data_IF_528027810471
#
_entry.id   IF_528027810471
#
_cell.length_a   1.000
_cell.length_b   1.000
_cell.length_c   1.000
_cell.angle_alpha   90.00
_cell.angle_beta   90.00
_cell.angle_gamma   90.00
#
_symmetry.space_group_name_H-M   'P 1'
#
loop_
_entity.id
_entity.type
_entity.pdbx_description
1 polymer ?
#
# COMPACT_ATOMS: atom_id res chain seq x y z
N UNK A 1 -21.02 -36.12 31.62
CA UNK A 1 -21.20 -35.03 31.04
C UNK A 1 -20.88 -33.55 31.32
N UNK A 2 -19.65 -33.64 30.41
CA UNK A 2 -19.07 -32.30 30.40
C UNK A 2 -19.63 -30.95 30.30
N UNK A 3 -20.28 -30.55 31.64
CA UNK A 3 -20.27 -29.26 31.98
C UNK A 3 -19.51 -28.43 31.17
N UNK A 4 -19.52 -28.26 30.17
CA UNK A 4 -18.74 -27.17 29.48
C UNK A 4 -19.45 -25.56 30.33
N UNK A 5 -18.50 -25.01 31.32
CA UNK A 5 -19.06 -24.02 32.13
C UNK A 5 -18.85 -22.89 30.81
N UNK A 6 -19.27 -21.68 30.54
CA UNK A 6 -19.79 -20.29 29.58
C UNK A 6 -18.30 -20.22 29.95
N UNK A 7 -17.50 -19.67 31.36
CA UNK A 7 -16.07 -19.46 31.33
C UNK A 7 -15.00 -20.28 30.74
N UNK A 8 -15.55 -21.43 30.40
CA UNK A 8 -14.13 -22.63 29.91
C UNK A 8 -14.04 -22.31 28.39
N UNK A 9 -15.59 -22.38 27.58
CA UNK A 9 -15.54 -21.52 26.28
C UNK A 9 -14.76 -20.08 25.78
N UNK A 10 -14.87 -19.03 27.26
CA UNK A 10 -14.36 -17.83 26.94
C UNK A 10 -13.02 -17.87 27.10
N UNK A 11 -12.32 -18.39 27.85
CA UNK A 11 -11.37 -19.02 28.32
C UNK A 11 -10.40 -19.76 26.67
N UNK A 12 -11.04 -20.77 26.15
CA UNK A 12 -10.49 -21.73 25.20
C UNK A 12 -10.25 -20.63 24.29
N UNK A 13 -11.97 -19.70 23.74
CA UNK A 13 -11.41 -18.80 22.75
C UNK A 13 -10.41 -17.74 23.07
N UNK A 14 -10.08 -17.28 24.02
CA UNK A 14 -9.24 -16.17 24.45
C UNK A 14 -7.83 -17.04 24.08
N UNK A 15 -7.87 -17.96 24.32
CA UNK A 15 -6.57 -18.79 23.97
C UNK A 15 -6.20 -18.95 22.43
N UNK A 16 -6.97 -19.65 21.86
CA UNK A 16 -7.20 -19.12 20.78
C UNK A 16 -6.79 -18.06 19.66
N UNK A 17 -7.56 -16.89 20.45
CA UNK A 17 -6.85 -16.01 19.87
C UNK A 17 -5.23 -15.80 20.35
N UNK A 18 -5.31 -15.45 21.43
CA UNK A 18 -3.72 -15.40 21.42
C UNK A 18 -2.83 -16.24 20.40
N UNK A 19 -2.95 -17.36 20.25
CA UNK A 19 -2.56 -18.62 19.88
C UNK A 19 -2.18 -17.61 18.28
N UNK A 20 -3.25 -17.33 17.97
CA UNK A 20 -3.53 -16.83 16.37
C UNK A 20 -2.50 -15.40 16.09
N UNK A 21 -2.88 -14.58 16.88
CA UNK A 21 -2.21 -13.26 17.42
C UNK A 21 -0.70 -13.34 17.24
N UNK A 22 -0.33 -14.28 18.02
CA UNK A 22 1.07 -15.08 17.74
C UNK A 22 2.05 -15.53 16.85
N UNK A 23 0.89 -16.27 16.43
CA UNK A 23 1.56 -16.95 14.71
C UNK A 23 1.31 -16.18 13.96
N UNK A 24 0.39 -15.02 14.19
CA UNK A 24 0.55 -14.22 12.95
C UNK A 24 1.33 -12.99 12.94
N UNK A 25 1.65 -12.38 14.48
CA UNK A 25 2.58 -11.46 15.08
C UNK A 25 4.32 -11.99 14.59
N UNK A 26 4.44 -13.44 14.72
CA UNK A 26 5.90 -14.42 14.33
C UNK A 26 5.97 -14.10 12.80
N UNK A 27 4.76 -14.24 12.10
CA UNK A 27 4.63 -14.13 10.37
C UNK A 27 4.94 -12.71 10.87
N UNK A 28 6.28 -11.62 10.40
CA UNK A 28 6.63 -10.87 10.01
C UNK A 28 5.55 -10.43 8.74
N UNK A 29 4.85 -9.44 8.30
CA UNK A 29 4.40 -8.87 6.95
C UNK A 29 5.92 -7.86 6.76
N UNK A 30 6.51 -9.13 6.06
CA UNK A 30 7.74 -8.14 5.51
C UNK A 30 7.42 -6.99 5.28
N UNK A 31 8.33 -6.10 5.72
CA UNK A 31 8.09 -4.57 6.05
C UNK A 31 9.28 -4.64 4.81
N UNK A 32 9.68 -3.78 3.97
CA UNK A 32 10.87 -3.79 3.22
C UNK A 32 11.00 -2.22 2.91
N UNK A 33 12.61 -1.63 3.33
CA UNK A 33 12.85 -0.52 2.89
C UNK A 33 12.86 -0.41 1.01
N UNK A 34 12.16 0.36 0.57
CA UNK A 34 11.82 0.82 -0.98
C UNK A 34 13.16 2.00 -1.24
N UNK A 35 14.23 1.90 -2.27
CA UNK A 35 14.80 2.82 -2.72
C UNK A 35 15.50 2.44 -3.92
N UNK A 36 13.79 2.91 -4.99
CA UNK A 36 14.41 2.13 -6.28
C UNK A 36 14.42 3.40 -7.17
N UNK A 37 15.12 3.09 -8.25
CA UNK A 37 15.07 4.28 -9.24
C UNK A 37 14.68 3.41 -10.92
N UNK A 38 13.67 4.15 -11.23
CA UNK A 38 13.13 3.97 -13.24
C UNK A 38 13.76 5.03 -13.75
N UNK A 39 14.07 4.17 -15.13
CA UNK A 39 14.64 5.42 -15.88
C UNK A 39 13.42 5.45 -17.10
N UNK A 40 12.57 6.59 -17.35
CA UNK A 40 11.89 5.90 -18.79
C UNK A 40 12.37 7.20 -19.73
N UNK A 41 12.35 7.25 -20.59
CA UNK A 41 12.83 7.59 -22.33
C UNK A 41 11.78 8.70 -22.87
N UNK A 42 10.81 9.37 -21.57
CA UNK A 42 9.71 10.02 -21.79
C UNK A 42 10.04 11.67 -21.49
N UNK A 43 9.86 12.39 -21.59
CA UNK A 43 9.72 13.77 -21.11
C UNK A 43 9.03 14.18 -20.13
N UNK A 44 9.42 14.34 -18.27
CA UNK A 44 9.13 14.64 -17.48
C UNK A 44 7.49 15.06 -17.43
N UNK A 45 7.04 15.93 -17.98
CA UNK A 45 5.75 16.48 -18.38
C UNK A 45 4.75 15.91 -18.91
N UNK A 46 5.19 15.02 -19.91
CA UNK A 46 4.49 13.95 -20.44
C UNK A 46 4.20 12.74 -19.53
N UNK A 47 4.93 12.45 -18.11
CA UNK A 47 4.60 11.44 -17.40
C UNK A 47 4.38 11.75 -16.13
N UNK A 48 4.32 13.04 -15.75
CA UNK A 48 3.35 13.79 -14.55
C UNK A 48 2.18 12.71 -14.44
N UNK A 49 1.15 13.50 -15.97
CA UNK A 49 -0.04 13.01 -15.99
C UNK A 49 -0.30 11.65 -15.51
N UNK A 50 0.27 10.38 -16.61
CA UNK A 50 0.08 8.94 -16.22
C UNK A 50 1.08 8.86 -14.81
N UNK A 51 2.16 9.36 -14.19
CA UNK A 51 2.26 8.36 -13.14
C UNK A 51 1.38 8.68 -12.10
N UNK A 52 0.52 9.98 -12.13
CA UNK A 52 0.18 10.83 -10.69
C UNK A 52 -1.13 9.28 -10.39
N UNK A 53 -2.00 9.23 -12.07
CA UNK A 53 -3.29 8.16 -12.23
C UNK A 53 -2.54 6.75 -12.16
N UNK A 54 -1.50 6.59 -11.93
CA UNK A 54 -0.84 5.04 -12.14
C UNK A 54 -1.03 4.83 -10.72
N UNK A 55 0.12 6.01 -9.88
CA UNK A 55 -0.04 5.72 -8.21
C UNK A 55 -1.37 5.83 -7.43
N UNK A 56 -2.49 6.58 -8.36
CA UNK A 56 -3.85 6.71 -7.57
C UNK A 56 -4.92 5.39 -7.94
N UNK A 57 -4.46 4.91 -9.08
CA UNK A 57 -5.52 3.46 -9.13
C UNK A 57 -4.80 2.42 -8.45
N UNK A 58 -3.78 2.73 -7.92
CA UNK A 58 -3.13 1.49 -6.94
C UNK A 58 -4.36 1.20 -5.84
N UNK A 59 -4.56 -0.36 -5.53
CA UNK A 59 -5.54 -0.79 -4.65
C UNK A 59 -5.41 -0.26 -2.96
N UNK A 60 -6.01 0.21 -2.30
CA UNK A 60 -5.85 0.40 -0.89
C UNK A 60 -4.59 1.12 -0.44
N UNK A 61 -4.21 2.41 -1.49
CA UNK A 61 -3.25 3.41 -1.41
C UNK A 61 -4.03 4.77 -1.31
N UNK A 62 -3.77 5.65 -0.36
CA UNK A 62 -4.32 7.06 -0.58
C UNK A 62 -2.78 7.99 -1.16
N UNK A 63 -3.39 9.10 -2.38
CA UNK A 63 -1.79 9.76 -2.67
C UNK A 63 -2.22 10.92 -2.37
N UNK A 64 -0.76 11.34 -1.76
CA UNK A 64 -0.80 13.19 -1.50
C UNK A 64 0.15 13.29 -2.22
N UNK A 65 -0.25 14.30 -2.71
CA UNK A 65 0.87 15.41 -3.34
C UNK A 65 1.68 16.08 -2.51
N UNK A 66 2.63 15.89 -2.65
CA UNK A 66 4.10 16.73 -1.26
C UNK A 66 3.86 17.62 -1.91
N UNK A 67 4.02 18.06 -3.11
CA UNK A 67 4.87 19.60 -4.52
C UNK A 67 4.76 19.23 -5.42
N UNK A 68 5.78 19.75 -5.94
CA UNK A 68 5.90 19.76 -7.64
C UNK A 68 6.58 18.45 -7.60
N UNK A 69 5.95 17.94 -8.91
CA UNK A 69 6.75 16.45 -9.24
C UNK A 69 6.51 15.25 -8.29
N UNK A 70 6.20 15.82 -6.78
CA UNK A 70 6.42 14.88 -5.75
C UNK A 70 5.07 13.99 -4.98
N UNK A 71 5.06 12.90 -5.16
CA UNK A 71 4.10 12.25 -4.47
C UNK A 71 4.06 11.47 -3.19
N UNK A 72 3.46 11.31 -1.81
CA UNK A 72 3.59 10.35 -0.96
C UNK A 72 2.14 9.42 -1.03
N UNK A 73 2.69 8.57 -0.81
CA UNK A 73 1.49 6.95 -1.59
C UNK A 73 1.80 6.75 -0.24
N UNK A 74 0.48 7.09 0.73
CA UNK A 74 -0.33 6.33 2.04
C UNK A 74 -0.78 5.05 1.97
N UNK A 75 -0.27 3.85 2.32
CA UNK A 75 -0.97 2.46 2.86
C UNK A 75 -1.90 2.51 3.66
N UNK A 76 -3.25 3.01 3.03
CA UNK A 76 -4.19 2.52 4.58
C UNK A 76 -4.81 1.04 4.28
N UNK A 77 -4.37 0.25 5.27
CA UNK A 77 -4.97 -1.37 5.09
C UNK A 77 -5.55 -1.07 7.01
N UNK A 78 -6.63 -1.80 7.27
CA UNK A 78 -6.93 -1.96 8.34
C UNK A 78 -6.45 -3.45 8.44
N UNK A 79 -5.52 -4.11 9.11
CA UNK A 79 -5.48 -4.99 8.84
C UNK A 79 -6.30 -6.35 9.06
N UNK A 80 -6.31 -7.45 8.26
CA UNK A 80 -7.71 -8.37 8.74
C UNK A 80 -7.61 -8.94 10.22
N UNK A 81 -6.41 -8.77 11.09
CA UNK A 81 -6.10 -9.76 12.06
C UNK A 81 -7.09 -8.35 13.20
N UNK A 82 -7.51 -7.35 12.77
CA UNK A 82 -8.39 -6.32 13.99
C UNK A 82 -9.83 -6.64 13.72
N UNK A 83 -10.26 -7.12 12.83
CA UNK A 83 -11.35 -8.31 13.00
C UNK A 83 -11.58 -9.02 13.90
N UNK A 84 -10.67 -9.91 14.23
CA UNK A 84 -10.23 -11.29 15.75
C UNK A 84 -10.77 -10.60 16.52
N UNK A 85 -9.83 -9.34 17.57
CA UNK A 85 -10.08 -9.34 18.54
C UNK A 85 -11.72 -8.12 18.39
N UNK A 86 -11.84 -7.58 17.42
CA UNK A 86 -13.56 -6.87 17.19
C UNK A 86 -14.58 -7.90 17.27
N UNK A 87 -14.51 -9.41 17.13
CA UNK A 87 -15.90 -10.15 17.35
C UNK A 87 -15.73 -10.80 18.39
N UNK A 88 -14.18 -10.94 19.24
CA UNK A 88 -14.09 -12.18 19.81
C UNK A 88 -14.26 -11.20 21.59
N UNK A 89 -13.77 -10.04 21.22
CA UNK A 89 -13.87 -9.17 22.72
C UNK A 89 -14.77 -8.07 22.57
N UNK A 90 -16.31 -8.39 22.35
CA UNK A 90 -17.03 -7.63 21.87
C UNK A 90 -17.42 -6.01 22.80
N UNK A 91 -17.28 -4.70 22.11
CA UNK A 91 -16.98 -3.77 22.87
C UNK A 91 -15.73 -3.38 23.05
N UNK A 92 -14.57 -4.03 23.39
CA UNK A 92 -13.16 -3.53 23.90
C UNK A 92 -11.89 -4.18 22.12
N UNK A 93 -12.39 -4.93 21.77
CA UNK A 93 -12.26 -5.22 20.28
C UNK A 93 -12.39 -4.40 19.05
N UNK A 94 -13.78 -3.82 19.46
CA UNK A 94 -14.05 -2.07 18.18
C UNK A 94 -12.98 -1.08 17.99
N UNK A 95 -11.69 -1.14 19.47
CA UNK A 95 -10.76 -0.42 19.04
C UNK A 95 -9.45 -0.37 18.41
N UNK A 96 -9.77 -2.15 18.44
CA UNK A 96 -8.79 -2.67 17.51
C UNK A 96 -8.67 -2.03 15.81
N UNK A 97 -10.18 -1.91 15.49
CA UNK A 97 -10.45 -1.56 13.95
C UNK A 97 -10.07 -0.03 13.97
N UNK A 98 -9.83 0.60 14.59
CA UNK A 98 -8.78 2.19 15.12
C UNK A 98 -7.71 1.45 14.81
N UNK A 99 -7.20 0.87 14.94
CA UNK A 99 -5.67 0.14 14.62
C UNK A 99 -5.49 0.11 13.47
N UNK A 100 -4.84 1.40 12.18
CA UNK A 100 -4.24 1.73 11.21
C UNK A 100 -2.79 1.55 10.87
N UNK A 101 -2.47 0.64 10.33
CA UNK A 101 -1.03 0.95 9.78
C UNK A 101 -0.89 1.77 8.62
N UNK A 102 -0.08 2.65 8.95
CA UNK A 102 0.70 3.66 7.74
C UNK A 102 2.28 3.61 7.56
N UNK A 103 1.92 2.94 6.18
CA UNK A 103 3.30 2.70 5.35
C UNK A 103 3.43 3.77 4.09
N UNK A 104 3.93 4.59 4.19
CA UNK A 104 4.37 5.62 3.30
C UNK A 104 5.95 5.33 1.85
N UNK A 105 5.07 5.85 1.08
CA UNK A 105 6.24 5.41 -0.16
C UNK A 105 6.17 7.14 -0.94
N UNK A 106 7.46 7.51 -0.86
CA UNK A 106 7.51 8.88 -1.76
C UNK A 106 8.19 8.52 -3.05
N UNK A 107 6.94 9.20 -4.30
CA UNK A 107 7.49 9.16 -5.60
C UNK A 107 8.22 10.25 -6.04
N UNK A 108 9.17 10.79 -6.32
CA UNK A 108 9.82 11.37 -7.09
C UNK A 108 10.16 11.34 -8.36
N UNK A 109 9.79 12.50 -9.48
CA UNK A 109 10.44 12.52 -10.62
C UNK A 109 11.14 13.34 -10.67
N UNK A 110 12.29 13.32 -11.47
CA UNK A 110 12.94 14.20 -11.70
C UNK A 110 13.54 14.35 -13.49
N UNK A 111 14.29 14.69 -14.25
CA UNK A 111 14.60 15.08 -15.40
C UNK A 111 16.10 14.34 -15.64
N UNK A 112 16.46 13.59 -16.56
CA UNK A 112 17.79 12.93 -16.44
C UNK A 112 18.20 13.10 -17.76
N UNK A 113 19.47 12.58 -18.01
CA UNK A 113 19.86 12.65 -19.47
C UNK A 113 19.55 11.60 -20.51
N UNK A 114 18.76 11.59 -21.06
CA UNK A 114 17.98 10.42 -21.44
C UNK A 114 16.17 10.36 -21.34
N UNK A 115 15.82 11.22 -20.68
CA UNK A 115 13.90 11.55 -20.26
C UNK A 115 14.17 11.65 -18.50
N UNK A 116 13.20 11.12 -18.01
CA UNK A 116 12.96 11.14 -16.93
C UNK A 116 13.24 9.85 -16.01
N UNK A 117 13.28 10.31 -15.09
CA UNK A 117 13.67 9.37 -13.63
C UNK A 117 12.37 9.61 -12.71
N UNK A 118 12.08 7.96 -12.16
CA UNK A 118 10.99 7.95 -10.97
C UNK A 118 11.88 7.28 -9.64
N UNK A 119 11.87 8.41 -8.59
CA UNK A 119 12.71 8.27 -7.76
C UNK A 119 11.80 7.05 -6.52
N UNK A 120 11.32 6.39 -5.85
CA UNK A 120 10.89 5.51 -4.52
C UNK A 120 11.33 5.27 -3.85
N UNK A 121 11.38 6.45 -2.38
CA UNK A 121 11.87 5.96 -1.17
C UNK A 121 10.85 5.66 -0.05
N UNK A 122 11.13 4.89 0.62
CA UNK A 122 10.07 4.59 1.31
C UNK A 122 10.49 3.22 2.38
N UNK A 123 9.19 2.99 3.06
CA UNK A 123 9.15 1.63 3.93
C UNK A 123 7.58 1.27 3.37
N UNK A 124 7.34 -0.19 2.70
CA UNK A 124 6.20 -0.74 2.32
C UNK A 124 6.29 -1.76 2.83
N UNK A 125 5.03 -3.00 2.33
CA UNK A 125 5.05 -4.44 2.10
C UNK A 125 5.57 -4.88 1.17
N UNK A 126 6.02 -5.77 0.89
CA UNK A 126 6.16 -6.78 -0.43
C UNK A 126 5.58 -6.75 -1.18
N UNK A 127 4.21 -6.75 -1.17
CA UNK A 127 2.60 -7.26 -1.79
C UNK A 127 2.54 -5.62 -2.37
N UNK A 128 2.71 -4.27 -2.03
CA UNK A 128 1.98 -3.15 -2.49
C UNK A 128 4.00 -3.04 -3.17
N UNK A 129 5.31 -3.12 -2.77
CA UNK A 129 6.25 -3.21 -3.85
C UNK A 129 6.16 -3.86 -4.86
N UNK A 130 5.68 -5.19 -5.05
CA UNK A 130 5.11 -5.72 -6.01
C UNK A 130 4.80 -5.10 -7.08
N UNK A 131 3.50 -4.64 -6.43
CA UNK A 131 2.61 -4.38 -7.23
C UNK A 131 2.43 -2.77 -7.73
N UNK A 132 3.94 -1.59 -7.10
CA UNK A 132 4.42 -0.80 -7.53
C UNK A 132 5.22 -0.72 -8.75
N UNK A 133 6.01 -2.00 -8.73
CA UNK A 133 7.03 -2.37 -9.45
C UNK A 133 5.98 -2.66 -11.15
N UNK A 134 5.47 -3.11 -10.80
CA UNK A 134 4.52 -4.06 -11.86
C UNK A 134 3.85 -2.58 -12.60
N UNK A 135 3.15 -1.98 -11.62
CA UNK A 135 2.75 -0.56 -12.42
C UNK A 135 3.49 0.39 -13.09
N UNK A 136 4.58 0.57 -12.46
CA UNK A 136 6.33 1.52 -12.90
C UNK A 136 6.34 0.70 -14.27
N UNK A 137 5.97 -0.39 -14.58
CA UNK A 137 6.93 -1.00 -15.54
C UNK A 137 5.72 -1.01 -16.87
N UNK A 138 4.88 -0.30 -16.88
CA UNK A 138 3.77 -0.23 -17.60
C UNK A 138 3.42 1.33 -18.11
N UNK A 139 4.03 1.66 -17.49
CA UNK A 139 4.15 3.56 -17.51
C UNK A 139 4.91 3.50 -18.73
N UNK A 140 5.81 3.26 -19.38
CA UNK A 140 6.06 3.83 -20.75
C UNK A 140 4.34 3.48 -22.08
N UNK A 141 4.20 2.92 -21.76
CA UNK A 141 2.92 2.00 -22.52
C UNK A 141 1.47 3.09 -22.01
N UNK A 142 1.44 3.59 -20.91
CA UNK A 142 0.23 4.42 -20.36
C UNK A 142 0.89 5.98 -21.29
N UNK A 143 2.19 6.02 -20.96
CA UNK A 143 2.50 7.33 -21.45
C UNK A 143 2.51 7.57 -23.20
N UNK A 144 2.65 7.01 -23.77
CA UNK A 144 2.73 6.24 -25.40
C UNK A 144 0.34 6.27 -25.40
N UNK A 145 0.11 6.15 -24.78
CA UNK A 145 -1.45 6.23 -24.92
C UNK A 145 -1.97 7.44 -24.96
N UNK A 146 -1.62 8.93 -25.16
CA UNK A 146 -2.03 10.11 -24.95
C UNK A 146 -2.62 10.38 -26.07
N UNK A 147 -3.84 10.26 -26.07
CA UNK A 147 -4.45 10.75 -27.67
C UNK A 147 -3.98 12.52 -27.77
N UNK A 148 -3.55 12.89 -28.96
CA UNK A 148 -2.72 13.53 -29.27
C UNK A 148 -4.21 14.50 -29.88
N UNK A 149 -5.19 14.95 -28.67
CA UNK A 149 -6.08 16.29 -29.19
C UNK A 149 -5.38 17.02 -29.93
N UNK A 150 -4.74 17.05 -30.39
CA UNK A 150 -4.33 17.77 -32.04
C UNK A 150 -4.52 17.56 -33.68
N UNK A 151 -5.79 17.10 -34.02
CA UNK A 151 -5.91 17.66 -35.36
C UNK A 151 -7.62 17.50 -35.85
N UNK A 152 -7.77 18.64 -35.71
CA UNK A 152 -9.31 19.31 -36.90
C UNK A 152 -8.50 20.81 -36.44
N UNK A 153 -8.38 21.08 -37.93
CA UNK A 153 -8.07 22.42 -38.66
C UNK A 153 -9.39 23.24 -38.46
#
# INVERSE_FOLDING_TARGET
MFGIGGVELVVAGAVVVAAILVLRFARPGQWVRVDEVHHVAVEPTALEIPLARLLSDLPSTELHAGGPATWTLSVRRAQPWTLVPAVLLFRLGLLFLLFREHAAVLAVLRSAPGGSEVHLLGTTRVAVRTTLQRALAELPAAAATRPDATTTS
#
